data_IF_389727045411
#
_entry.id   IF_389727045411
#
_cell.length_a   1.000
_cell.length_b   1.000
_cell.length_c   1.000
_cell.angle_alpha   90.00
_cell.angle_beta   90.00
_cell.angle_gamma   90.00
#
_symmetry.space_group_name_H-M   'P 1'
#
loop_
_entity.id
_entity.type
_entity.pdbx_description
1 polymer ?
2 water ?
#
# COMPACT_ATOMS: atom_id res chain seq x y z
N UNK A 1 18.53 8.44 2.80
CA UNK A 1 18.08 7.94 1.47
C UNK A 1 16.60 8.29 1.21
N UNK A 2 15.79 7.27 0.95
CA UNK A 2 14.37 7.43 0.67
C UNK A 2 13.58 7.67 1.96
N UNK A 3 12.59 8.58 1.92
CA UNK A 3 11.92 9.01 3.15
C UNK A 3 10.92 7.99 3.70
N UNK A 4 10.71 6.91 2.96
CA UNK A 4 9.79 5.83 3.37
C UNK A 4 10.41 4.48 3.02
N UNK A 5 10.13 3.45 3.81
CA UNK A 5 10.60 2.08 3.51
C UNK A 5 9.74 1.48 2.40
N UNK A 6 8.45 1.78 2.44
CA UNK A 6 7.52 1.37 1.40
C UNK A 6 6.41 2.40 1.26
N UNK A 7 5.66 2.31 0.17
CA UNK A 7 4.58 3.25 -0.09
C UNK A 7 3.46 2.62 -0.90
N UNK A 8 2.25 2.66 -0.35
CA UNK A 8 1.06 2.14 -1.02
C UNK A 8 0.55 3.11 -2.07
N UNK A 9 0.65 4.41 -1.78
CA UNK A 9 0.11 5.44 -2.66
C UNK A 9 1.22 6.39 -3.07
N UNK A 10 2.10 5.95 -3.97
CA UNK A 10 3.15 6.82 -4.49
C UNK A 10 2.65 7.58 -5.71
N UNK A 11 2.67 8.91 -5.65
CA UNK A 11 2.33 9.71 -6.82
C UNK A 11 3.63 10.18 -7.45
N UNK A 12 3.97 9.59 -8.59
CA UNK A 12 5.25 9.84 -9.26
C UNK A 12 5.02 10.33 -10.67
N UNK A 13 6.01 11.06 -11.18
CA UNK A 13 6.02 11.44 -12.59
C UNK A 13 6.59 10.29 -13.42
N UNK A 14 6.18 10.23 -14.68
CA UNK A 14 6.74 9.25 -15.59
C UNK A 14 7.99 9.85 -16.21
N UNK A 15 9.08 9.81 -15.46
CA UNK A 15 10.33 10.39 -15.90
C UNK A 15 11.46 9.53 -15.40
N UNK A 16 12.64 9.72 -15.98
CA UNK A 16 13.84 9.04 -15.51
C UNK A 16 14.79 10.06 -14.90
N UNK A 17 14.95 10.06 -13.56
CA UNK A 17 14.23 9.25 -12.57
C UNK A 17 12.86 9.85 -12.23
N UNK A 18 11.99 9.05 -11.60
CA UNK A 18 10.68 9.54 -11.17
C UNK A 18 10.80 10.56 -10.04
N UNK A 19 9.91 11.55 -10.05
CA UNK A 19 9.77 12.46 -8.92
C UNK A 19 8.52 12.04 -8.16
N UNK A 20 8.69 11.63 -6.91
CA UNK A 20 7.60 11.02 -6.15
C UNK A 20 7.21 11.75 -4.87
N UNK A 21 5.93 11.65 -4.54
CA UNK A 21 5.42 11.93 -3.20
C UNK A 21 4.69 10.67 -2.72
N UNK A 22 4.85 10.33 -1.44
CA UNK A 22 4.08 9.23 -0.86
C UNK A 22 2.87 9.77 -0.10
N UNK A 23 1.68 9.47 -0.60
CA UNK A 23 0.44 9.98 -0.01
C UNK A 23 -0.10 9.15 1.16
N UNK A 24 0.62 8.11 1.56
CA UNK A 24 0.20 7.26 2.66
C UNK A 24 -0.04 8.09 3.92
N UNK A 25 -1.16 7.83 4.59
CA UNK A 25 -1.41 8.40 5.91
C UNK A 25 -0.51 7.71 6.94
N UNK A 26 0.12 8.50 7.80
CA UNK A 26 0.98 7.97 8.86
C UNK A 26 0.42 8.37 10.22
N UNK A 27 0.61 7.51 11.21
CA UNK A 27 0.12 7.77 12.56
C UNK A 27 1.23 8.18 13.52
N UNK A 28 2.47 7.94 13.12
CA UNK A 28 3.60 8.68 13.67
C UNK A 28 4.60 8.96 12.55
N UNK A 29 5.36 10.04 12.69
CA UNK A 29 6.30 10.44 11.65
C UNK A 29 7.52 9.53 11.63
N UNK A 30 7.72 8.80 10.52
CA UNK A 30 8.92 7.98 10.30
C UNK A 30 10.23 8.72 10.59
N UNK A 31 11.17 8.03 11.21
CA UNK A 31 12.49 8.60 11.49
C UNK A 31 13.21 8.98 10.19
N UNK A 32 12.85 8.30 9.10
CA UNK A 32 13.42 8.54 7.78
C UNK A 32 12.86 9.79 7.09
N UNK A 33 11.69 10.24 7.53
CA UNK A 33 11.01 11.36 6.90
C UNK A 33 11.46 12.66 7.56
N UNK A 34 11.80 13.66 6.75
CA UNK A 34 12.15 14.97 7.28
C UNK A 34 10.98 15.82 7.77
N UNK A 35 9.84 15.80 7.09
CA UNK A 35 8.68 16.50 7.63
C UNK A 35 7.33 15.85 7.38
N UNK A 36 6.58 15.68 8.45
CA UNK A 36 5.21 15.19 8.34
C UNK A 36 4.26 16.33 8.54
N UNK A 37 3.09 16.21 7.95
CA UNK A 37 2.13 17.28 8.07
C UNK A 37 0.88 16.91 7.33
N UNK A 38 -0.11 17.80 7.33
CA UNK A 38 -1.42 17.53 6.74
C UNK A 38 -1.34 17.36 5.23
N UNK A 39 -2.40 16.80 4.66
CA UNK A 39 -2.53 16.73 3.23
C UNK A 39 -4.01 16.79 2.92
N UNK A 40 -4.33 17.18 1.69
CA UNK A 40 -5.69 17.13 1.16
C UNK A 40 -6.68 18.05 1.86
N UNK A 41 -6.17 19.04 2.59
CA UNK A 41 -7.05 19.99 3.27
C UNK A 41 -7.60 19.46 4.59
N UNK A 42 -7.20 18.25 4.94
CA UNK A 42 -7.63 17.61 6.16
C UNK A 42 -6.49 17.69 7.16
N UNK A 43 -6.63 18.54 8.19
CA UNK A 43 -5.56 18.70 9.19
C UNK A 43 -5.26 17.40 9.95
N UNK A 44 -6.20 16.47 9.91
CA UNK A 44 -6.03 15.18 10.57
C UNK A 44 -5.54 14.05 9.63
N UNK A 45 -5.30 14.35 8.36
CA UNK A 45 -4.70 13.36 7.49
C UNK A 45 -3.24 13.67 7.26
N UNK A 46 -2.39 13.14 8.14
CA UNK A 46 -0.98 13.46 8.12
C UNK A 46 -0.16 12.47 7.31
N UNK A 47 0.74 13.04 6.50
CA UNK A 47 1.63 12.28 5.64
C UNK A 47 3.08 12.70 5.88
N UNK A 48 4.01 11.90 5.39
CA UNK A 48 5.36 12.37 5.13
C UNK A 48 5.29 13.25 3.90
N UNK A 49 5.68 14.51 4.06
CA UNK A 49 5.52 15.50 2.99
C UNK A 49 6.72 15.56 2.05
N UNK A 50 7.78 14.81 2.35
CA UNK A 50 9.01 14.86 1.56
C UNK A 50 8.79 14.48 0.10
N UNK A 51 9.35 15.28 -0.80
CA UNK A 51 9.45 14.88 -2.19
C UNK A 51 10.75 14.11 -2.41
N UNK A 52 10.65 13.00 -3.14
CA UNK A 52 11.80 12.15 -3.40
C UNK A 52 12.01 11.98 -4.90
N UNK A 53 13.26 12.10 -5.33
CA UNK A 53 13.63 11.80 -6.71
C UNK A 53 14.34 10.46 -6.76
N UNK A 54 13.73 9.51 -7.45
CA UNK A 54 14.23 8.15 -7.47
C UNK A 54 13.06 7.19 -7.49
N UNK A 55 13.35 5.89 -7.50
CA UNK A 55 12.30 4.88 -7.54
C UNK A 55 11.60 4.82 -6.19
N UNK A 56 10.25 4.80 -6.19
CA UNK A 56 9.47 4.90 -4.96
C UNK A 56 9.58 3.67 -4.07
N UNK A 57 10.11 2.58 -4.62
CA UNK A 57 10.31 1.39 -3.81
C UNK A 57 9.07 0.52 -3.74
N UNK A 58 9.03 -0.48 -2.83
CA UNK A 58 7.96 -1.48 -2.82
C UNK A 58 6.67 -0.92 -2.22
N UNK A 59 5.55 -1.60 -2.46
CA UNK A 59 4.33 -1.29 -1.73
C UNK A 59 4.42 -1.86 -0.31
N UNK A 60 3.56 -1.38 0.58
CA UNK A 60 3.50 -1.89 1.95
C UNK A 60 2.48 -3.02 2.09
N UNK A 61 1.34 -2.88 1.40
CA UNK A 61 0.22 -3.81 1.50
C UNK A 61 0.55 -5.19 0.94
N UNK A 62 -0.23 -6.22 1.32
CA UNK A 62 0.00 -7.63 0.93
C UNK A 62 -0.40 -8.04 -0.51
N UNK A 63 -1.06 -7.14 -1.24
CA UNK A 63 -1.56 -7.45 -2.58
C UNK A 63 -1.33 -6.24 -3.46
N UNK A 64 -0.89 -6.45 -4.71
CA UNK A 64 -0.72 -5.35 -5.67
C UNK A 64 -2.05 -4.65 -5.90
N UNK A 65 -3.08 -5.46 -6.12
CA UNK A 65 -4.43 -4.95 -6.26
C UNK A 65 -5.37 -6.00 -5.70
N UNK A 66 -6.66 -5.70 -5.70
CA UNK A 66 -7.62 -6.65 -5.21
C UNK A 66 -8.99 -6.38 -5.79
N UNK A 67 -9.56 -7.38 -6.44
CA UNK A 67 -10.93 -7.30 -6.92
C UNK A 67 -11.96 -7.70 -5.86
N UNK A 68 -11.57 -8.59 -4.95
CA UNK A 68 -12.49 -9.07 -3.92
C UNK A 68 -12.03 -8.65 -2.52
N UNK A 69 -12.02 -7.33 -2.29
CA UNK A 69 -11.60 -6.76 -1.03
C UNK A 69 -12.76 -6.78 -0.03
N UNK A 70 -12.46 -7.17 1.20
CA UNK A 70 -13.45 -7.16 2.28
C UNK A 70 -12.91 -6.32 3.44
N UNK A 71 -13.50 -5.14 3.63
CA UNK A 71 -12.96 -4.15 4.56
C UNK A 71 -13.94 -3.76 5.67
N UNK A 72 -13.39 -3.31 6.80
CA UNK A 72 -14.20 -2.73 7.86
C UNK A 72 -14.54 -1.26 7.53
N UNK A 73 -15.31 -0.62 8.40
CA UNK A 73 -15.83 0.71 8.11
C UNK A 73 -14.89 1.85 8.51
N UNK A 74 -13.77 1.54 9.16
CA UNK A 74 -12.87 2.60 9.59
C UNK A 74 -12.15 3.26 8.41
N UNK A 75 -11.64 4.46 8.64
CA UNK A 75 -10.81 5.12 7.65
C UNK A 75 -9.47 5.54 8.26
N UNK A 76 -8.38 4.82 7.92
CA UNK A 76 -8.33 3.72 6.96
C UNK A 76 -8.94 2.42 7.50
N UNK A 77 -9.47 1.57 6.60
CA UNK A 77 -10.06 0.28 6.97
C UNK A 77 -9.02 -0.77 7.32
N UNK A 78 -9.50 -1.92 7.79
CA UNK A 78 -8.70 -3.13 7.77
C UNK A 78 -9.36 -4.00 6.72
N UNK A 79 -8.56 -4.41 5.74
CA UNK A 79 -9.06 -5.17 4.60
C UNK A 79 -8.38 -6.53 4.54
N UNK A 80 -9.08 -7.50 3.98
CA UNK A 80 -8.44 -8.68 3.44
C UNK A 80 -8.89 -8.87 2.00
N UNK A 81 -8.19 -9.74 1.29
CA UNK A 81 -8.42 -9.93 -0.12
C UNK A 81 -8.56 -11.41 -0.43
N UNK A 82 -9.74 -11.82 -0.92
CA UNK A 82 -9.96 -13.23 -1.23
C UNK A 82 -9.89 -13.52 -2.73
N UNK A 83 -9.16 -12.67 -3.46
CA UNK A 83 -8.66 -12.99 -4.79
C UNK A 83 -7.83 -14.28 -4.81
N UNK A 84 -8.10 -15.13 -5.80
CA UNK A 84 -7.29 -16.32 -6.08
C UNK A 84 -6.30 -16.02 -7.21
N UNK A 85 -5.04 -15.90 -6.83
CA UNK A 85 -4.01 -15.40 -7.71
C UNK A 85 -3.03 -16.50 -8.06
N UNK A 86 -2.40 -16.36 -9.22
CA UNK A 86 -1.35 -17.28 -9.66
C UNK A 86 -0.15 -17.26 -8.70
N UNK A 87 0.19 -16.07 -8.21
CA UNK A 87 1.28 -15.89 -7.26
C UNK A 87 0.94 -14.75 -6.29
N UNK A 88 1.18 -14.97 -5.00
CA UNK A 88 1.00 -13.90 -4.02
C UNK A 88 2.14 -12.88 -4.11
N UNK A 89 1.80 -11.61 -3.85
CA UNK A 89 2.79 -10.55 -3.75
C UNK A 89 3.82 -10.95 -2.69
N UNK A 90 5.10 -10.61 -2.91
CA UNK A 90 6.13 -10.89 -1.91
C UNK A 90 5.83 -10.30 -0.54
N UNK A 91 4.91 -9.34 -0.50
CA UNK A 91 4.59 -8.64 0.75
C UNK A 91 3.50 -9.34 1.55
N UNK A 92 2.89 -10.37 0.96
CA UNK A 92 1.98 -11.27 1.67
C UNK A 92 2.74 -12.24 2.58
N UNK A 93 2.31 -12.32 3.83
CA UNK A 93 2.97 -13.15 4.84
C UNK A 93 2.44 -14.59 4.88
N UNK A 94 1.14 -14.76 4.67
CA UNK A 94 0.54 -16.10 4.66
C UNK A 94 -0.24 -16.37 3.38
N UNK A 95 0.41 -17.09 2.47
CA UNK A 95 -0.11 -17.39 1.15
C UNK A 95 -0.33 -18.89 1.04
N UNK A 96 -1.59 -19.28 0.89
CA UNK A 96 -1.98 -20.69 0.90
C UNK A 96 -2.68 -21.05 -0.41
N UNK A 97 -2.65 -22.34 -0.79
CA UNK A 97 -3.29 -22.69 -2.05
C UNK A 97 -4.81 -22.68 -1.93
N UNK A 98 -5.46 -22.45 -3.06
CA UNK A 98 -6.90 -22.41 -3.12
C UNK A 98 -7.50 -23.82 -3.20
N UNK A 99 -8.65 -23.99 -2.55
CA UNK A 99 -9.40 -25.25 -2.57
C UNK A 99 -10.07 -25.47 -3.93
N UNK A 100 -10.78 -24.45 -4.41
CA UNK A 100 -11.53 -24.52 -5.66
C UNK A 100 -10.61 -24.59 -6.87
N UNK A 101 -9.50 -23.88 -6.80
CA UNK A 101 -8.61 -23.73 -7.95
C UNK A 101 -7.17 -23.89 -7.51
N UNK A 102 -6.68 -25.14 -7.47
CA UNK A 102 -5.46 -25.51 -6.72
C UNK A 102 -4.16 -25.01 -7.36
N UNK A 103 -4.25 -24.55 -8.61
CA UNK A 103 -3.15 -23.86 -9.29
C UNK A 103 -3.03 -22.41 -8.82
N UNK A 104 -4.04 -21.96 -8.06
CA UNK A 104 -4.12 -20.59 -7.54
C UNK A 104 -3.75 -20.52 -6.06
N UNK A 105 -3.62 -19.30 -5.57
CA UNK A 105 -3.20 -19.05 -4.20
C UNK A 105 -4.10 -17.97 -3.58
N UNK A 106 -4.25 -17.99 -2.26
CA UNK A 106 -5.03 -16.99 -1.54
C UNK A 106 -4.13 -16.37 -0.49
N UNK A 107 -4.04 -15.04 -0.48
CA UNK A 107 -3.35 -14.35 0.60
C UNK A 107 -4.36 -14.05 1.71
N UNK A 108 -4.12 -14.61 2.91
CA UNK A 108 -5.10 -14.54 3.99
C UNK A 108 -4.81 -13.44 5.02
N UNK A 109 -3.75 -12.66 4.77
CA UNK A 109 -3.41 -11.48 5.57
C UNK A 109 -4.57 -10.50 5.72
N UNK A 110 -4.60 -9.85 6.88
CA UNK A 110 -5.47 -8.71 7.13
C UNK A 110 -4.53 -7.52 7.14
N UNK A 111 -4.96 -6.40 6.57
CA UNK A 111 -4.07 -5.25 6.47
C UNK A 111 -4.77 -3.95 6.82
N UNK A 112 -4.22 -3.23 7.79
CA UNK A 112 -4.72 -1.91 8.19
C UNK A 112 -4.06 -0.83 7.35
N UNK A 113 -4.83 -0.24 6.45
CA UNK A 113 -4.27 0.75 5.56
C UNK A 113 -5.26 1.09 4.48
N UNK A 114 -4.88 1.91 3.49
CA UNK A 114 -5.84 2.36 2.47
C UNK A 114 -6.36 1.20 1.61
N UNK A 115 -7.62 1.28 1.19
CA UNK A 115 -8.22 0.27 0.31
C UNK A 115 -7.36 0.10 -0.92
N UNK A 116 -7.01 -1.16 -1.25
CA UNK A 116 -6.16 -1.41 -2.42
C UNK A 116 -6.89 -1.08 -3.73
N UNK A 117 -6.14 -0.71 -4.79
CA UNK A 117 -6.83 -0.50 -6.07
C UNK A 117 -7.44 -1.80 -6.59
N UNK A 118 -8.52 -1.69 -7.37
CA UNK A 118 -9.10 -2.83 -8.07
C UNK A 118 -8.11 -3.35 -9.12
N UNK A 119 -8.07 -4.66 -9.34
CA UNK A 119 -7.24 -5.23 -10.40
C UNK A 119 -7.84 -4.96 -11.78
N UNK A 120 -9.14 -5.20 -11.90
CA UNK A 120 -9.85 -4.97 -13.15
C UNK A 120 -10.95 -3.92 -12.96
#
# INVERSE_FOLDING_TARGET
KRPWKCCDEAVCTRSIPPICTCMDEVFECPKTCKSCGPSMGDPSRRICQDQYVGDPGPICRPWECCDKAICTRSNPPTCRCVDEVKKCAPTCKTCLPSRSRPSRRVCIDSYFGPVPPRCT
#
